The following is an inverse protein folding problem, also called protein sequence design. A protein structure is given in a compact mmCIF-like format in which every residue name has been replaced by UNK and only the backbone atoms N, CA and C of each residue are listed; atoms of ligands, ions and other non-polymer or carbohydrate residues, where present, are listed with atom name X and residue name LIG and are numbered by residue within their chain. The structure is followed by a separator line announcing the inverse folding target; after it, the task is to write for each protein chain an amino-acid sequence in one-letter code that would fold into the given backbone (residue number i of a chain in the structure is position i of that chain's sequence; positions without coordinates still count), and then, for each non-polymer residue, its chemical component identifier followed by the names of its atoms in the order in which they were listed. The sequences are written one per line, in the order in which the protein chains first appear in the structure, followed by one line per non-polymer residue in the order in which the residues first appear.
data_IF_065974141034
#
_entry.id   IF_065974141034
#
_cell.length_a   1.000
_cell.length_b   1.000
_cell.length_c   1.000
_cell.angle_alpha   90.00
_cell.angle_beta   90.00
_cell.angle_gamma   90.00
#
_symmetry.space_group_name_H-M   'P 1'
#
loop_
_entity.id
_entity.type
_entity.pdbx_description
1 polymer ?
#
# COMPACT_ATOMS: atom_id res chain seq x y z
N UNK A 1 -9.28 55.05 0.43
CA UNK A 1 -7.23 53.99 0.43
C UNK A 1 -8.38 53.02 1.35
N UNK A 2 -7.81 51.41 0.92
CA UNK A 2 -8.34 50.34 0.94
C UNK A 2 -7.37 50.10 2.18
N UNK A 3 -8.37 49.61 3.45
CA UNK A 3 -7.81 48.94 4.74
C UNK A 3 -6.90 48.13 4.28
N UNK A 4 -5.81 47.62 4.69
CA UNK A 4 -5.20 46.50 4.59
C UNK A 4 -5.25 45.51 5.39
N UNK A 5 -5.44 44.40 5.74
CA UNK A 5 -5.80 43.14 6.39
C UNK A 5 -5.17 42.58 7.07
N UNK A 6 -4.91 41.92 8.12
CA UNK A 6 -3.51 41.22 8.97
C UNK A 6 -4.32 40.05 9.11
N UNK A 7 -3.87 38.81 9.08
CA UNK A 7 -4.19 37.65 9.72
C UNK A 7 -2.94 37.08 10.30
N UNK A 8 -2.92 37.04 11.71
CA UNK A 8 -2.19 36.11 12.71
C UNK A 8 -2.61 35.20 13.14
N UNK A 9 -1.92 34.22 13.60
CA UNK A 9 -2.21 32.93 13.78
C UNK A 9 -1.80 32.88 15.22
N UNK A 10 -3.10 32.51 16.12
CA UNK A 10 -3.19 32.78 17.36
C UNK A 10 -3.43 31.58 17.95
N UNK A 11 -3.46 30.32 17.38
CA UNK A 11 -3.60 28.64 18.29
C UNK A 11 -2.58 28.28 17.04
N UNK A 12 -2.67 26.66 17.61
CA UNK A 12 -2.07 25.76 16.92
C UNK A 12 -3.18 24.66 16.72
N UNK A 13 -4.14 24.65 17.88
CA UNK A 13 -5.24 23.37 17.93
C UNK A 13 -4.59 22.28 18.59
N UNK A 14 -3.55 22.50 19.33
CA UNK A 14 -2.89 21.67 20.29
C UNK A 14 -1.43 20.73 19.61
N UNK A 15 -1.44 21.33 18.24
CA UNK A 15 -0.07 20.67 17.37
C UNK A 15 1.17 21.34 18.19
N UNK A 16 1.94 20.49 18.51
CA UNK A 16 3.51 21.31 18.44
C UNK A 16 4.77 22.33 17.71
N UNK A 17 3.69 23.25 17.10
CA UNK A 17 5.29 23.93 16.00
C UNK A 17 4.51 25.39 16.63
N UNK A 18 5.85 26.04 15.69
CA UNK A 18 6.09 27.44 16.15
C UNK A 18 4.74 27.99 15.53
N UNK A 19 4.26 29.37 16.02
CA UNK A 19 2.96 29.92 15.22
C UNK A 19 3.81 30.70 14.15
N UNK A 20 2.90 30.58 12.94
CA UNK A 20 3.34 31.00 11.66
C UNK A 20 3.75 33.20 11.72
N UNK A 21 4.31 33.23 11.08
CA UNK A 21 4.41 34.96 10.87
C UNK A 21 2.72 35.37 10.57
N UNK A 22 2.55 36.87 11.22
CA UNK A 22 1.61 37.86 10.41
C UNK A 22 1.88 37.47 8.58
N UNK A 23 0.16 37.49 8.00
CA UNK A 23 -0.05 37.29 6.85
C UNK A 23 -1.02 38.47 6.98
N UNK A 24 -0.34 39.45 5.94
CA UNK A 24 -0.91 41.08 5.07
C UNK A 24 -1.87 40.66 3.99
N UNK A 25 -2.86 40.87 3.84
CA UNK A 25 -4.01 40.93 2.58
C UNK A 25 -3.61 42.00 2.26
N UNK A 26 -3.67 41.68 0.77
CA UNK A 26 -3.70 42.72 -0.37
C UNK A 26 -5.02 42.87 -1.00
N UNK A 27 -5.53 43.58 -1.57
CA UNK A 27 -7.04 43.85 -2.39
C UNK A 27 -6.82 42.96 -3.65
N UNK A 28 -5.64 42.90 -4.13
CA UNK A 28 -5.45 41.96 -5.73
C UNK A 28 -4.95 40.26 -5.47
N UNK A 29 -5.33 40.22 -4.08
CA UNK A 29 -4.86 38.48 -4.15
C UNK A 29 -5.88 37.84 -2.73
N UNK A 30 -6.08 36.79 -3.47
CA UNK A 30 -6.49 35.96 -2.57
C UNK A 30 -5.71 34.76 -1.82
N UNK A 31 -6.34 34.96 -0.57
CA UNK A 31 -5.15 34.07 0.09
C UNK A 31 -6.12 32.61 -0.04
N UNK A 32 -5.34 31.42 -0.06
CA UNK A 32 -5.85 29.85 0.14
C UNK A 32 -5.02 29.98 1.63
N UNK A 33 -5.97 28.91 2.66
CA UNK A 33 -5.55 28.25 3.89
C UNK A 33 -5.51 26.84 3.70
N UNK A 34 -4.64 26.20 3.73
CA UNK A 34 -4.89 24.56 3.73
C UNK A 34 -3.29 24.37 3.92
N UNK A 35 -3.77 22.10 3.74
CA UNK A 35 -2.21 21.43 3.78
C UNK A 35 -1.48 21.37 2.75
N UNK A 36 -1.85 21.78 1.34
CA UNK A 36 -1.66 21.77 0.09
C UNK A 36 -0.10 22.69 0.17
N UNK A 37 0.74 22.16 -0.40
CA UNK A 37 1.87 23.06 -0.42
C UNK A 37 1.64 24.22 -1.10
N UNK A 38 0.96 24.23 -2.28
CA UNK A 38 0.30 24.93 -3.38
C UNK A 38 -0.51 26.43 -2.57
N UNK A 39 -0.70 25.94 -1.29
CA UNK A 39 -1.59 27.57 -0.65
C UNK A 39 -0.81 28.02 -0.22
N UNK A 40 -1.09 29.73 -0.49
CA UNK A 40 -0.59 30.99 0.47
C UNK A 40 -0.06 30.52 2.09
N UNK A 41 -0.98 29.98 2.95
CA UNK A 41 -1.16 29.77 4.26
C UNK A 41 -1.07 28.24 4.30
N UNK A 42 0.20 27.54 3.67
CA UNK A 42 0.49 26.51 3.84
C UNK A 42 0.82 25.99 5.10
N UNK A 43 -0.26 24.80 5.53
CA UNK A 43 -0.10 23.92 7.16
C UNK A 43 0.66 22.89 6.99
N UNK A 44 1.41 22.88 7.75
CA UNK A 44 2.25 21.06 7.57
C UNK A 44 1.36 20.23 7.64
N UNK A 45 0.93 19.21 6.73
CA UNK A 45 0.19 18.24 6.61
C UNK A 45 -0.05 17.10 7.46
N UNK A 46 1.35 16.56 7.93
CA UNK A 46 1.33 15.59 8.67
C UNK A 46 1.01 15.73 10.48
N UNK A 47 0.69 17.43 10.70
CA UNK A 47 0.81 17.76 11.84
C UNK A 47 -0.86 18.03 11.88
N UNK A 48 -1.10 19.11 10.67
CA UNK A 48 -2.51 19.74 10.70
C UNK A 48 -3.44 18.72 10.07
N UNK A 49 -3.30 17.47 10.63
CA UNK A 49 -4.56 16.42 10.35
C UNK A 49 -6.06 17.15 9.94
N UNK A 50 -6.60 18.04 10.83
CA UNK A 50 -7.60 18.09 10.95
C UNK A 50 -8.36 19.52 9.79
N UNK A 51 -6.89 20.02 8.95
CA UNK A 51 -7.26 20.97 7.93
C UNK A 51 -7.25 19.72 6.17
N UNK A 52 -8.23 20.51 5.56
CA UNK A 52 -8.72 20.37 3.84
C UNK A 52 -7.45 20.48 3.57
N UNK A 53 -6.95 19.80 2.51
CA UNK A 53 -6.16 20.53 1.22
C UNK A 53 -5.78 21.79 1.34
N UNK A 54 -7.50 21.93 0.49
CA UNK A 54 -7.52 23.26 0.38
C UNK A 54 -8.85 23.87 1.50
N UNK A 55 -8.56 24.74 2.46
CA UNK A 55 -9.94 24.50 3.38
C UNK A 55 -10.76 25.48 3.33
N UNK A 56 -10.24 27.07 3.61
CA UNK A 56 -11.18 28.30 3.48
C UNK A 56 -10.10 29.19 2.68
N UNK A 57 -10.81 29.61 1.51
CA UNK A 57 -10.55 31.04 0.64
C UNK A 57 -10.62 32.29 1.82
N UNK A 58 -9.82 33.11 1.80
CA UNK A 58 -10.14 34.37 1.94
C UNK A 58 -9.67 35.60 0.97
N UNK A 59 -10.95 36.21 0.41
CA UNK A 59 -10.34 36.82 -0.54
C UNK A 59 -11.14 38.63 -0.68
N UNK A 60 -10.55 39.55 -1.54
CA UNK A 60 -11.39 40.99 -1.19
C UNK A 60 -12.52 40.71 -1.97
N UNK A 61 -13.51 41.64 -0.86
CA UNK A 61 -15.10 41.71 -1.68
C UNK A 61 -15.34 42.65 -0.88
N UNK A 62 -15.22 43.75 -1.95
CA UNK A 62 -15.62 45.50 -1.52
C UNK A 62 -14.27 46.13 -0.76
N UNK A 63 -14.68 46.80 0.31
CA UNK A 63 -13.83 47.33 1.18
C UNK A 63 -13.72 46.40 1.87
N UNK A 64 -13.75 45.16 2.30
CA UNK A 64 -12.88 43.82 3.25
C UNK A 64 -12.90 42.78 2.78
N UNK A 65 -13.01 41.97 3.19
CA UNK A 65 -12.48 40.37 3.02
C UNK A 65 -13.45 39.61 3.49
N UNK A 66 -13.68 38.49 2.73
CA UNK A 66 -14.90 37.26 2.69
C UNK A 66 -13.90 35.82 3.00
N UNK A 67 -14.39 35.04 3.96
CA UNK A 67 -14.29 33.98 3.96
C UNK A 67 -15.12 33.02 3.48
N UNK A 68 -14.30 32.19 2.73
CA UNK A 68 -15.18 31.05 1.95
C UNK A 68 -14.76 29.69 2.30
N UNK A 69 -15.68 29.13 3.04
CA UNK A 69 -15.32 27.28 3.02
C UNK A 69 -14.70 26.61 1.95
N UNK A 70 -14.37 26.04 1.47
CA UNK A 70 -14.30 25.18 0.34
C UNK A 70 -14.61 23.75 0.75
N UNK A 71 -15.56 23.45 1.06
CA UNK A 71 -16.05 22.29 1.63
C UNK A 71 -15.09 21.74 2.22
N UNK A 72 -14.89 21.85 2.92
CA UNK A 72 -13.86 21.51 3.84
C UNK A 72 -14.61 20.43 4.69
N UNK A 73 -13.49 19.38 5.43
CA UNK A 73 -14.21 17.96 5.59
C UNK A 73 -14.70 17.69 7.17
N UNK A 74 -13.82 19.39 8.00
CA UNK A 74 -14.35 19.23 9.70
C UNK A 74 -15.09 20.98 9.02
N UNK A 75 -15.13 21.06 8.76
CA UNK A 75 -15.80 22.69 8.45
C UNK A 75 -14.88 23.89 9.33
N UNK A 76 -15.27 25.26 8.53
CA UNK A 76 -14.61 26.77 9.23
C UNK A 76 -15.51 27.09 9.94
N UNK A 77 -14.63 27.82 11.63
CA UNK A 77 -15.77 28.46 12.50
C UNK A 77 -15.40 30.06 12.03
N UNK A 78 -15.98 30.55 12.52
CA UNK A 78 -15.70 31.95 12.74
C UNK A 78 -16.58 32.36 14.20
N UNK A 79 -15.82 32.88 15.07
CA UNK A 79 -16.29 33.00 16.56
C UNK A 79 -17.01 31.87 17.19
N UNK A 80 -16.57 30.80 16.83
CA UNK A 80 -17.28 29.15 17.31
C UNK A 80 -18.54 29.49 16.73
N UNK A 81 -18.72 29.72 15.86
CA UNK A 81 -20.38 29.64 14.87
C UNK A 81 -19.68 29.23 13.31
N UNK A 82 -20.05 27.97 13.13
CA UNK A 82 -19.75 26.99 11.96
C UNK A 82 -20.46 28.25 10.69
N UNK A 83 -19.45 28.00 9.63
CA UNK A 83 -19.39 28.97 8.55
C UNK A 83 -21.00 28.16 7.36
N UNK A 84 -21.67 29.02 7.28
CA UNK A 84 -22.59 28.86 5.98
C UNK A 84 -22.18 28.96 5.30
N UNK A 85 -21.80 28.79 4.09
CA UNK A 85 -21.22 29.38 2.28
C UNK A 85 -19.95 30.67 2.53
N UNK A 86 -20.19 31.84 2.41
CA UNK A 86 -19.43 32.97 3.12
C UNK A 86 -19.84 33.89 3.69
N UNK A 87 -18.79 34.17 4.67
CA UNK A 87 -19.17 35.86 4.85
C UNK A 87 -17.55 36.56 5.28
N UNK A 88 -18.19 37.87 5.52
CA UNK A 88 -17.36 39.04 5.43
C UNK A 88 -16.91 39.22 6.87
N UNK A 89 -15.31 39.28 6.95
CA UNK A 89 -14.94 39.58 8.18
C UNK A 89 -14.50 40.92 8.80
N UNK A 90 -14.93 40.77 10.04
CA UNK A 90 -14.47 42.23 10.84
C UNK A 90 -13.20 41.90 11.38
N UNK A 91 -12.87 43.14 11.79
CA UNK A 91 -11.65 42.93 12.79
C UNK A 91 -11.64 42.20 13.90
N UNK A 92 -11.05 41.75 14.55
CA UNK A 92 -11.26 41.00 16.12
C UNK A 92 -11.96 39.14 15.43
N UNK A 93 -12.30 39.35 14.48
CA UNK A 93 -12.93 37.69 13.72
C UNK A 93 -11.87 37.13 13.96
N UNK A 94 -12.38 35.88 14.96
CA UNK A 94 -11.40 34.49 15.09
C UNK A 94 -12.06 33.41 13.98
N UNK A 95 -11.12 32.80 13.51
CA UNK A 95 -11.42 32.01 11.88
C UNK A 95 -10.61 30.78 12.29
N UNK A 96 -11.65 29.71 12.70
CA UNK A 96 -10.76 28.59 13.17
C UNK A 96 -10.90 27.14 12.48
N UNK A 97 -10.43 26.82 12.09
CA UNK A 97 -10.10 25.50 10.95
C UNK A 97 -10.32 24.24 11.56
N UNK A 98 -11.46 23.61 11.57
CA UNK A 98 -12.00 22.67 12.04
C UNK A 98 -12.30 22.60 13.84
N UNK A 99 -12.91 22.32 14.05
CA UNK A 99 -14.19 22.33 15.90
C UNK A 99 -12.78 22.14 16.99
N UNK A 100 -11.48 21.87 16.82
CA UNK A 100 -10.39 21.82 17.63
C UNK A 100 -9.11 22.17 17.27
N UNK A 101 -8.90 23.17 15.34
CA UNK A 101 -8.40 23.44 14.52
C UNK A 101 -7.39 24.28 14.92
N UNK A 102 -6.26 25.04 14.11
CA UNK A 102 -5.49 25.74 14.18
C UNK A 102 -6.59 27.23 14.26
N UNK A 103 -6.16 28.65 14.60
CA UNK A 103 -6.63 29.47 14.57
C UNK A 103 -5.97 30.41 14.37
N UNK A 104 -6.80 31.71 13.30
CA UNK A 104 -6.14 32.87 13.44
C UNK A 104 -7.33 34.14 13.56
N UNK A 105 -6.81 34.96 14.38
CA UNK A 105 -7.59 36.45 14.26
C UNK A 105 -7.57 37.51 12.72
N UNK A 106 -8.19 38.12 12.49
CA UNK A 106 -8.56 38.73 11.61
C UNK A 106 -8.38 40.29 12.14
N UNK A 107 -7.54 41.62 11.51
CA UNK A 107 -7.26 42.74 12.08
C UNK A 107 -7.34 43.70 10.98
N UNK A 108 -8.10 45.19 10.73
CA UNK A 108 -7.23 45.42 10.14
C UNK A 108 -6.31 46.54 10.16
N UNK A 109 -5.21 46.84 9.40
CA UNK A 109 -4.01 47.78 9.78
C UNK A 109 -4.53 49.04 9.90
N UNK A 110 -4.56 49.71 11.24
CA UNK A 110 -4.48 51.05 11.09
C UNK A 110 -3.53 51.93 10.78
N UNK A 111 -3.81 52.56 9.62
CA UNK A 111 -2.81 53.41 9.17
C UNK A 111 -2.57 54.83 10.57
N UNK A 112 -1.55 54.09 11.34
CA UNK A 112 -1.60 55.00 12.30
C UNK A 112 -0.95 56.63 11.80
N UNK A 113 -2.23 57.88 12.06
CA UNK A 113 -1.56 59.23 11.85
C UNK A 113 -1.00 59.31 13.11
N UNK A 114 0.44 59.14 13.56
CA UNK A 114 1.34 59.93 14.22
C UNK A 114 1.19 61.28 15.09
N UNK A 115 0.64 61.49 16.48
CA UNK A 115 0.16 62.82 17.03
C UNK A 115 1.55 62.78 17.23
N UNK A 116 2.17 63.60 17.38
CA UNK A 116 3.51 64.54 17.72
C UNK A 116 4.21 64.01 19.07
N UNK A 117 5.06 63.04 19.68
CA UNK A 117 5.36 63.33 20.57
C UNK A 117 6.87 64.42 20.67
N UNK A 118 7.64 64.72 21.43
CA UNK A 118 8.80 66.22 21.46
C UNK A 118 10.36 65.16 20.81
N UNK A 119 11.28 66.03 19.89
CA UNK A 119 11.94 65.34 19.44
C UNK A 119 13.61 65.32 20.30
N UNK A 120 13.76 64.18 20.48
CA UNK A 120 15.00 63.86 21.41
C UNK A 120 15.92 63.97 19.55
N UNK A 121 16.79 64.85 19.86
CA UNK A 121 18.14 64.97 19.38
C UNK A 121 18.84 63.65 19.56
N UNK A 122 18.89 62.32 18.65
CA UNK A 122 19.52 61.49 19.00
C UNK A 122 19.41 60.57 17.23
N UNK A 123 19.76 60.58 16.70
CA UNK A 123 18.85 59.88 14.85
C UNK A 123 20.43 59.33 14.82
N UNK A 124 20.53 58.16 15.21
CA UNK A 124 20.94 56.66 14.75
C UNK A 124 19.53 56.82 13.51
N UNK A 125 20.06 56.99 12.48
CA UNK A 125 18.85 56.15 11.43
C UNK A 125 19.19 55.13 11.39
N UNK A 126 18.14 53.83 11.15
CA UNK A 126 18.17 52.67 11.14
C UNK A 126 18.50 52.54 9.44
N UNK A 127 19.46 52.09 8.54
CA UNK A 127 19.89 51.18 7.77
C UNK A 127 18.99 50.67 7.38
N UNK A 128 18.43 49.91 6.59
CA UNK A 128 17.18 48.96 5.67
C UNK A 128 18.18 48.04 6.08
N UNK A 129 17.19 46.71 7.03
CA UNK A 129 18.45 45.40 7.66
C UNK A 129 19.16 44.69 6.28
N UNK A 130 19.91 43.84 6.21
CA UNK A 130 20.01 43.12 4.64
C UNK A 130 18.79 42.25 4.25
N UNK A 131 18.68 42.49 2.97
CA UNK A 131 17.91 41.78 2.06
C UNK A 131 18.79 40.15 2.63
N UNK A 132 17.73 39.20 3.84
CA UNK A 132 18.28 37.33 3.68
C UNK A 132 17.89 37.17 2.82
N UNK A 133 19.11 37.28 1.63
CA UNK A 133 19.16 35.99 1.03
C UNK A 133 18.84 34.64 1.42
N UNK A 134 18.45 33.84 1.10
CA UNK A 134 18.60 32.75 2.12
C UNK A 134 19.68 32.13 1.88
N UNK A 135 20.86 31.98 2.74
CA UNK A 135 21.87 31.56 3.35
C UNK A 135 22.55 30.84 1.79
N UNK A 136 23.32 31.36 1.07
CA UNK A 136 24.10 30.96 -0.02
C UNK A 136 24.98 29.71 0.22
N UNK A 137 25.07 29.59 2.10
CA UNK A 137 26.23 28.26 2.20
C UNK A 137 24.97 27.45 2.05
N UNK A 138 25.60 26.23 0.95
CA UNK A 138 25.07 25.00 0.92
C UNK A 138 25.28 24.31 2.31
N UNK A 139 24.49 23.87 2.88
CA UNK A 139 25.13 22.75 4.52
C UNK A 139 25.16 21.62 3.82
N UNK A 140 26.13 20.43 4.81
CA UNK A 140 26.88 19.51 4.15
C UNK A 140 25.29 18.85 4.00
N UNK A 141 24.06 19.08 5.08
CA UNK A 141 23.24 18.30 4.63
C UNK A 141 22.42 18.46 3.77
N UNK A 142 22.32 19.72 2.93
CA UNK A 142 21.70 20.05 1.40
C UNK A 142 22.66 19.53 0.43
N UNK A 143 23.93 19.21 0.81
CA UNK A 143 25.02 18.49 -0.02
C UNK A 143 25.21 17.37 -0.11
N UNK A 144 24.97 16.88 0.56
CA UNK A 144 24.75 14.96 1.46
C UNK A 144 23.55 14.91 2.45
N UNK A 145 22.53 15.14 1.33
CA UNK A 145 20.93 14.39 2.31
C UNK A 145 21.17 13.56 3.06
N UNK A 146 21.72 12.34 2.75
CA UNK A 146 21.98 11.05 3.44
C UNK A 146 22.56 11.29 4.93
N UNK A 147 23.54 12.30 5.32
CA UNK A 147 23.75 12.90 6.48
C UNK A 147 23.08 13.18 7.42
N UNK A 148 21.78 14.19 6.94
CA UNK A 148 20.79 14.71 7.47
C UNK A 148 19.46 14.15 7.89
N UNK A 149 19.43 12.42 7.12
CA UNK A 149 18.09 12.08 7.25
C UNK A 149 18.66 10.87 7.98
N UNK A 150 19.47 10.35 8.29
CA UNK A 150 19.71 9.25 9.28
C UNK A 150 18.41 8.59 10.32
N UNK A 151 17.68 9.08 11.14
CA UNK A 151 16.51 8.77 11.67
C UNK A 151 15.52 8.95 10.91
N UNK A 152 15.33 9.92 9.61
CA UNK A 152 13.86 9.95 8.94
C UNK A 152 14.11 9.20 7.87
N UNK A 153 15.06 8.51 7.69
CA UNK A 153 14.91 7.35 6.10
C UNK A 153 14.61 6.16 6.45
N UNK A 154 15.24 5.68 7.87
CA UNK A 154 14.26 4.39 8.42
C UNK A 154 12.83 4.19 8.94
N UNK A 155 12.35 5.85 9.46
CA UNK A 155 11.08 5.39 9.20
C UNK A 155 10.05 5.70 7.96
N UNK A 156 10.95 6.06 6.47
CA UNK A 156 10.23 5.78 5.46
C UNK A 156 10.48 4.01 4.69
N UNK A 157 8.57 3.87 4.47
CA UNK A 157 7.66 2.82 3.88
C UNK A 157 9.01 2.61 2.81
N UNK A 158 9.58 3.20 2.12
CA UNK A 158 10.35 2.94 0.87
C UNK A 158 11.77 2.29 0.91
N UNK A 159 12.70 2.58 2.11
CA UNK A 159 13.96 2.45 2.34
C UNK A 159 13.89 0.62 2.67
N UNK A 160 13.36 -0.02 2.78
CA UNK A 160 13.05 -1.01 3.04
C UNK A 160 13.60 -1.95 1.85
N UNK A 161 12.06 -1.84 0.88
CA UNK A 161 12.53 -2.63 -0.27
C UNK A 161 13.58 -2.33 -1.29
N UNK A 162 14.50 -0.75 -0.99
CA UNK A 162 15.46 -0.36 -1.80
C UNK A 162 16.77 -1.40 -0.86
N UNK A 163 16.87 -1.61 0.45
CA UNK A 163 18.01 -2.21 0.72
C UNK A 163 18.04 -3.80 0.62
N UNK A 164 16.52 -4.33 0.39
CA UNK A 164 16.22 -5.31 -0.03
C UNK A 164 16.65 -5.70 -1.44
N UNK A 165 16.24 -4.47 -2.44
CA UNK A 165 16.58 -4.42 -4.19
C UNK A 165 18.37 -4.93 -4.11
N UNK A 166 19.06 -3.79 -3.58
CA UNK A 166 20.33 -4.32 -3.20
C UNK A 166 21.05 -5.05 -3.11
N UNK A 167 20.57 -5.62 -1.82
CA UNK A 167 21.28 -7.08 -1.56
C UNK A 167 20.82 -7.92 -2.85
N UNK A 168 19.77 -8.27 -3.02
CA UNK A 168 19.35 -9.01 -3.98
C UNK A 168 20.28 -9.22 -5.17
N UNK A 169 20.41 -7.77 -5.79
CA UNK A 169 21.36 -7.63 -6.61
C UNK A 169 22.78 -7.56 -6.77
N UNK A 170 23.51 -7.54 -5.49
CA UNK A 170 24.36 -7.96 -5.29
C UNK A 170 24.99 -9.32 -4.84
N UNK A 171 23.58 -10.22 -4.11
CA UNK A 171 23.66 -11.72 -4.22
C UNK A 171 23.85 -12.14 -5.73
N UNK A 172 22.94 -11.59 -6.87
CA UNK A 172 23.21 -12.31 -7.57
C UNK A 172 24.47 -12.55 -8.85
N UNK A 173 24.66 -10.66 -8.59
CA UNK A 173 26.11 -10.69 -9.00
C UNK A 173 27.19 -12.12 -8.55
N UNK A 174 27.45 -12.04 -7.32
CA UNK A 174 27.87 -13.09 -6.66
C UNK A 174 27.38 -14.85 -7.09
N UNK A 175 26.36 -14.62 -7.66
CA UNK A 175 26.19 -16.46 -8.12
C UNK A 175 26.54 -16.25 -10.03
N UNK A 176 26.93 -15.51 -10.31
CA UNK A 176 27.62 -15.44 -11.58
C UNK A 176 28.61 -16.72 -11.58
N UNK A 177 27.68 -17.70 -12.75
CA UNK A 177 28.55 -18.99 -13.04
C UNK A 177 27.38 -19.74 -11.77
N UNK A 178 26.62 -19.97 -11.27
CA UNK A 178 25.85 -20.99 -10.53
C UNK A 178 23.97 -20.40 -10.87
N UNK A 179 24.13 -20.97 -12.51
CA UNK A 179 22.53 -20.70 -12.86
C UNK A 179 20.97 -20.98 -11.86
N UNK A 180 21.34 -22.12 -11.17
CA UNK A 180 20.39 -22.54 -10.30
C UNK A 180 20.27 -21.52 -9.29
N UNK A 181 21.28 -21.10 -8.26
CA UNK A 181 21.03 -20.16 -6.94
C UNK A 181 21.07 -19.46 -7.91
N UNK A 182 21.56 -18.14 -8.95
CA UNK A 182 20.56 -17.15 -10.11
C UNK A 182 19.40 -17.26 -10.15
N UNK A 183 18.79 -18.34 -10.18
CA UNK A 183 17.18 -18.44 -11.31
C UNK A 183 16.38 -18.16 -9.70
N UNK A 184 16.86 -18.84 -8.37
CA UNK A 184 16.77 -19.33 -7.18
C UNK A 184 16.26 -17.85 -6.64
N UNK A 185 17.37 -16.88 -6.37
CA UNK A 185 17.46 -15.25 -6.18
C UNK A 185 16.51 -14.77 -7.19
N UNK A 186 16.61 -14.57 -8.22
CA UNK A 186 15.84 -13.97 -9.19
C UNK A 186 14.57 -13.89 -8.62
N UNK A 187 13.93 -15.46 -8.70
CA UNK A 187 12.86 -16.08 -8.63
C UNK A 187 12.03 -15.73 -7.37
N UNK A 188 12.88 -15.38 -6.02
CA UNK A 188 12.38 -15.23 -4.93
C UNK A 188 12.87 -13.63 -4.98
N UNK A 189 12.77 -12.86 -5.11
CA UNK A 189 13.17 -11.47 -4.94
C UNK A 189 11.48 -10.25 -6.07
N UNK A 190 10.94 -11.20 -7.13
CA UNK A 190 10.54 -11.27 -7.84
C UNK A 190 9.11 -11.53 -7.26
N UNK A 191 8.65 -13.00 -6.35
CA UNK A 191 7.74 -12.69 -5.62
C UNK A 191 7.72 -12.37 -4.54
N UNK A 192 8.71 -11.89 -3.79
CA UNK A 192 8.92 -11.21 -2.74
C UNK A 192 8.32 -9.79 -3.11
N UNK A 193 8.10 -8.97 -3.70
CA UNK A 193 8.22 -7.83 -4.70
C UNK A 193 6.45 -7.71 -5.05
N UNK A 194 6.22 -8.78 -5.77
CA UNK A 194 4.78 -8.89 -5.96
C UNK A 194 3.92 -8.97 -4.63
N UNK A 195 4.12 -9.82 -3.13
CA UNK A 195 3.81 -10.16 -2.42
C UNK A 195 3.49 -8.60 -1.73
N UNK A 196 4.97 -8.26 -1.68
CA UNK A 196 4.36 -6.84 -1.10
C UNK A 196 4.15 -5.76 -1.62
N UNK A 197 3.50 -6.05 -3.10
CA UNK A 197 2.85 -5.18 -3.45
C UNK A 197 1.05 -5.06 -3.18
N UNK A 198 0.74 -7.01 -2.89
CA UNK A 198 -0.33 -7.17 -2.35
C UNK A 198 -0.35 -6.50 -0.88
N UNK A 199 0.68 -6.98 -0.01
CA UNK A 199 0.76 -6.35 1.51
C UNK A 199 0.62 -4.90 1.30
N UNK A 200 0.87 -3.91 0.42
CA UNK A 200 0.36 -2.41 0.54
C UNK A 200 -1.15 -2.22 0.07
N UNK A 201 -1.50 -3.19 -1.17
CA UNK A 201 -2.85 -3.19 -1.56
C UNK A 201 -3.88 -3.37 -0.35
N UNK A 202 -3.47 -4.61 0.67
CA UNK A 202 -4.05 -4.74 1.29
C UNK A 202 -4.14 -3.88 2.73
N UNK A 203 -3.60 -3.05 2.78
CA UNK A 203 -3.04 -1.50 3.88
C UNK A 203 -3.15 -2.46 5.59
N UNK A 204 -3.65 -3.78 5.49
CA UNK A 204 -3.29 -4.42 7.21
C UNK A 204 -2.11 -4.38 7.40
N UNK A 205 -1.67 -4.29 8.57
CA UNK A 205 -0.42 -4.87 9.28
C UNK A 205 -0.92 -6.21 9.95
N UNK A 206 0.17 -7.21 9.34
CA UNK A 206 0.31 -8.72 9.92
C UNK A 206 1.69 -8.55 10.61
N UNK A 207 2.02 -9.78 11.59
CA UNK A 207 3.01 -10.30 11.92
C UNK A 207 3.69 -10.45 10.84
N UNK A 208 5.17 -10.31 10.66
CA UNK A 208 6.06 -10.65 9.35
C UNK A 208 6.53 -12.27 9.82
N UNK A 209 6.44 -12.79 11.14
CA UNK A 209 7.01 -14.08 11.45
C UNK A 209 5.97 -15.09 11.03
N UNK A 210 4.51 -14.72 10.65
CA UNK A 210 3.14 -14.96 10.65
C UNK A 210 3.00 -15.18 8.79
N UNK A 211 3.44 -13.92 8.42
CA UNK A 211 3.49 -13.96 6.88
C UNK A 211 4.82 -15.34 6.48
N UNK A 212 5.92 -14.96 7.00
CA UNK A 212 7.15 -15.79 6.27
C UNK A 212 6.47 -17.29 7.02
N UNK A 213 5.80 -17.38 7.95
CA UNK A 213 5.69 -18.96 8.70
C UNK A 213 4.50 -19.22 7.66
N UNK A 214 3.63 -18.97 7.15
CA UNK A 214 2.80 -19.35 5.90
C UNK A 214 3.70 -19.93 4.37
N UNK A 215 4.23 -19.09 4.28
CA UNK A 215 5.76 -19.21 3.07
C UNK A 215 6.24 -20.42 3.55
N UNK A 216 6.88 -20.24 4.57
CA UNK A 216 8.12 -21.37 4.86
C UNK A 216 7.06 -22.77 5.61
N UNK A 217 6.02 -23.05 6.13
CA UNK A 217 5.30 -24.00 6.05
C UNK A 217 4.29 -24.85 5.09
N UNK A 218 4.31 -24.01 4.08
CA UNK A 218 3.88 -24.16 2.43
C UNK A 218 5.56 -25.19 1.63
N UNK A 219 6.49 -24.34 1.78
CA UNK A 219 7.81 -25.10 1.67
C UNK A 219 7.84 -26.72 2.28
N UNK A 220 7.72 -26.67 3.47
CA UNK A 220 7.93 -27.28 4.29
C UNK A 220 7.14 -28.91 3.56
N UNK A 221 5.15 -28.52 3.90
CA UNK A 221 5.15 -29.41 3.09
C UNK A 221 5.04 -30.08 1.85
N UNK A 222 5.87 -29.68 0.72
CA UNK A 222 6.04 -29.73 -0.71
C UNK A 222 7.46 -30.53 -0.54
N UNK A 223 8.62 -30.96 0.21
CA UNK A 223 9.63 -31.56 0.92
C UNK A 223 9.64 -32.49 1.71
N UNK A 224 8.01 -32.52 2.12
CA UNK A 224 7.74 -34.11 3.27
C UNK A 224 6.56 -34.70 2.76
N UNK A 225 6.75 -35.96 3.16
CA UNK A 225 5.50 -36.74 3.17
C UNK A 225 4.35 -36.42 2.94
N UNK A 226 3.68 -35.18 3.01
CA UNK A 226 2.61 -34.54 3.17
C UNK A 226 1.84 -34.23 1.51
N UNK A 227 2.78 -34.05 0.80
CA UNK A 227 2.99 -33.51 -0.44
C UNK A 227 2.26 -35.28 -0.82
N UNK A 228 3.01 -36.32 -0.83
CA UNK A 228 2.16 -37.51 -1.13
C UNK A 228 1.40 -37.77 -0.81
N UNK A 229 0.80 -38.13 0.27
CA UNK A 229 -0.66 -38.08 0.48
C UNK A 229 -1.65 -37.38 -0.43
N UNK A 230 -1.58 -35.95 -0.39
CA UNK A 230 -2.28 -34.87 -1.79
C UNK A 230 -2.08 -35.71 -3.22
N UNK A 231 -0.88 -35.72 -3.09
CA UNK A 231 -0.46 -36.89 -4.77
C UNK A 231 -1.37 -37.98 -4.83
N UNK A 232 -1.61 -38.93 -3.58
CA UNK A 232 -2.31 -40.03 -3.72
C UNK A 232 -3.62 -39.70 -3.76
N UNK A 233 -3.97 -38.86 -2.82
CA UNK A 233 -5.93 -38.49 -2.84
C UNK A 233 -6.48 -38.23 -4.37
N UNK A 234 -5.47 -36.87 -4.52
CA UNK A 234 -6.17 -35.97 -5.73
C UNK A 234 -5.66 -37.11 -6.92
N UNK A 235 -4.56 -37.42 -7.40
CA UNK A 235 -4.28 -38.13 -8.70
C UNK A 235 -4.40 -39.57 -9.24
N UNK A 236 -4.84 -40.39 -7.59
CA UNK A 236 -4.73 -41.75 -7.59
C UNK A 236 -6.07 -41.82 -7.67
N UNK A 237 -6.93 -41.40 -6.57
CA UNK A 237 -7.89 -41.97 -6.45
C UNK A 237 -9.31 -40.81 -6.77
N UNK A 238 -8.49 -39.29 -7.19
CA UNK A 238 -9.46 -38.64 -8.04
C UNK A 238 -9.09 -38.45 -8.92
N UNK A 239 -9.91 -37.71 -10.36
CA UNK A 239 -9.45 -37.52 -11.45
C UNK A 239 -8.31 -36.63 -11.93
N UNK A 240 -7.59 -36.71 -11.16
CA UNK A 240 -6.17 -35.20 -11.46
C UNK A 240 -4.74 -36.05 -12.25
N UNK A 241 -5.11 -37.13 -12.68
CA UNK A 241 -4.09 -37.84 -13.38
C UNK A 241 -4.57 -38.08 -15.21
N UNK A 242 -4.84 -36.97 -15.17
CA UNK A 242 -5.42 -36.95 -17.16
C UNK A 242 -4.79 -36.27 -17.97
N UNK A 243 -4.07 -36.98 -19.06
CA UNK A 243 -3.23 -35.88 -19.88
C UNK A 243 -3.94 -35.18 -20.90
N UNK A 244 -3.00 -34.44 -21.41
CA UNK A 244 -3.55 -33.51 -22.88
C UNK A 244 -3.98 -34.16 -23.56
N UNK A 245 -3.20 -36.02 -24.11
CA UNK A 245 -3.84 -36.42 -24.94
C UNK A 245 -5.16 -37.04 -24.96
N UNK A 246 -5.80 -36.64 -24.03
CA UNK A 246 -7.49 -37.19 -23.63
C UNK A 246 -8.20 -35.87 -24.54
N UNK A 247 -7.61 -35.28 -24.68
CA UNK A 247 -8.35 -33.86 -25.27
C UNK A 247 -8.67 -32.67 -23.79
N UNK A 248 -9.09 -31.78 -24.46
CA UNK A 248 -8.81 -29.92 -23.68
C UNK A 248 -9.97 -30.55 -22.48
N UNK A 249 -11.23 -30.60 -22.77
CA UNK A 249 -11.86 -31.24 -21.88
C UNK A 249 -12.09 -31.95 -20.57
N UNK A 250 -11.12 -33.06 -21.21
CA UNK A 250 -10.76 -33.99 -19.67
C UNK A 250 -9.45 -33.80 -19.35
N UNK A 251 -8.79 -32.61 -19.84
CA UNK A 251 -7.57 -31.97 -19.56
C UNK A 251 -7.58 -31.11 -18.10
N UNK A 252 -8.34 -30.20 -18.51
CA UNK A 252 -9.12 -29.41 -17.50
C UNK A 252 -9.70 -30.16 -16.57
N UNK A 253 -10.36 -31.51 -16.49
CA UNK A 253 -10.74 -32.22 -15.05
C UNK A 253 -9.47 -32.27 -14.63
N UNK A 254 -8.90 -33.37 -15.09
CA UNK A 254 -7.28 -33.27 -15.00
C UNK A 254 -6.71 -32.22 -13.60
N UNK A 255 -6.84 -30.75 -14.48
CA UNK A 255 -5.81 -29.90 -14.04
C UNK A 255 -7.09 -29.42 -12.89
N UNK A 256 -8.22 -29.26 -12.95
CA UNK A 256 -9.61 -28.85 -11.69
C UNK A 256 -8.54 -29.98 -10.39
N UNK A 257 -8.52 -31.69 -10.64
CA UNK A 257 -8.67 -32.09 -9.52
C UNK A 257 -6.98 -32.16 -8.69
N UNK A 258 -6.11 -32.38 -10.03
CA UNK A 258 -4.58 -32.80 -9.78
C UNK A 258 -3.48 -31.07 -9.25
N UNK A 259 -4.08 -30.25 -9.65
CA UNK A 259 -3.20 -28.76 -9.60
C UNK A 259 -4.01 -28.01 -8.54
N UNK A 260 -5.67 -27.68 -9.42
CA UNK A 260 -6.36 -26.41 -8.72
C UNK A 260 -7.13 -26.96 -7.73
N UNK A 261 -7.00 -27.95 -7.26
CA UNK A 261 -8.13 -28.57 -5.68
C UNK A 261 -7.21 -28.67 -5.03
N UNK A 262 -6.18 -29.85 -5.50
CA UNK A 262 -4.89 -30.41 -4.32
C UNK A 262 -4.43 -29.17 -4.08
N UNK A 263 -3.48 -28.24 -4.92
CA UNK A 263 -2.32 -27.50 -4.17
C UNK A 263 -3.60 -26.50 -3.72
N UNK A 264 -4.45 -25.46 -3.97
CA UNK A 264 -5.40 -24.50 -3.18
C UNK A 264 -6.00 -25.12 -1.93
N UNK A 265 -6.13 -26.52 -1.96
CA UNK A 265 -6.15 -26.61 -0.07
C UNK A 265 -4.74 -27.11 -0.05
N UNK A 266 -4.07 -27.55 -0.30
CA UNK A 266 -2.51 -27.73 0.45
C UNK A 266 -2.07 -26.16 1.17
N UNK A 267 -2.16 -25.06 -0.22
CA UNK A 267 -1.93 -23.96 0.16
C UNK A 267 -2.73 -23.41 1.30
N UNK A 268 -3.81 -23.75 1.72
CA UNK A 268 -5.04 -23.29 2.78
C UNK A 268 -4.41 -23.60 3.76
N UNK A 269 -3.65 -25.24 4.19
CA UNK A 269 -3.40 -25.47 5.39
C UNK A 269 -2.84 -24.47 6.21
N UNK A 270 -1.50 -23.55 5.88
CA UNK A 270 -0.96 -22.87 6.84
C UNK A 270 -1.99 -21.41 7.43
N UNK A 271 -2.57 -21.46 7.44
CA UNK A 271 -4.56 -19.95 7.42
C UNK A 271 -4.64 -20.52 7.83
N UNK A 272 -5.33 -21.96 8.40
CA UNK A 272 -5.81 -22.56 8.76
C UNK A 272 -5.39 -22.89 10.29
N UNK A 273 -3.75 -22.92 10.10
CA UNK A 273 -2.80 -23.71 10.91
C UNK A 273 -2.90 -21.85 12.13
N UNK A 274 -2.38 -21.41 11.28
CA UNK A 274 -2.76 -19.75 11.69
C UNK A 274 -3.66 -19.14 12.96
N UNK A 275 -5.35 -19.57 11.78
CA UNK A 275 -6.34 -19.57 12.58
C UNK A 275 -6.14 -20.59 13.63
N UNK A 276 -6.35 -21.37 14.30
CA UNK A 276 -6.07 -22.42 14.81
C UNK A 276 -5.17 -21.94 16.09
N UNK A 277 -3.84 -21.28 16.06
CA UNK A 277 -2.58 -21.09 16.36
C UNK A 277 -3.28 -19.36 17.51
N UNK A 278 -3.79 -18.42 16.56
CA UNK A 278 -5.22 -17.46 16.86
C UNK A 278 -5.68 -17.08 17.77
N UNK A 279 -6.62 -18.48 17.80
CA UNK A 279 -7.90 -18.76 18.46
C UNK A 279 -7.27 -19.03 20.19
N UNK A 280 -5.75 -19.57 20.07
CA UNK A 280 -5.20 -19.75 21.83
C UNK A 280 -5.11 -18.69 22.09
N UNK A 281 -5.22 -17.28 21.83
CA UNK A 281 -4.82 -16.02 22.63
C UNK A 281 -5.78 -15.70 22.24
N UNK A 282 -5.97 -14.24 23.63
CA UNK A 282 -6.50 -13.13 23.74
C UNK A 282 -6.48 -12.20 22.28
N UNK A 283 -7.77 -11.52 22.99
CA UNK A 283 -7.95 -10.79 21.08
C UNK A 283 -6.22 -9.76 20.40
N UNK A 284 -6.16 -9.17 21.51
CA UNK A 284 -5.00 -8.28 20.53
C UNK A 284 -3.65 -9.18 20.35
N UNK A 285 -3.44 -10.21 20.45
CA UNK A 285 -2.73 -11.14 20.10
C UNK A 285 -3.26 -11.81 18.66
N UNK A 286 -4.45 -12.06 18.84
CA UNK A 286 -5.34 -13.07 17.77
C UNK A 286 -5.40 -11.72 16.44
N UNK A 287 -5.42 -10.78 16.82
CA UNK A 287 -5.21 -10.09 15.46
C UNK A 287 -4.02 -9.99 14.61
N UNK A 288 -2.91 -9.74 15.64
CA UNK A 288 -1.57 -10.11 15.14
C UNK A 288 -1.08 -11.30 14.66
N UNK A 289 -1.70 -12.39 15.35
CA UNK A 289 -1.06 -14.10 14.52
C UNK A 289 -2.10 -15.09 13.95
N UNK A 290 -3.50 -14.92 14.21
CA UNK A 290 -4.53 -15.64 14.03
C UNK A 290 -4.82 -14.81 12.10
N UNK A 291 -6.18 -15.36 12.38
CA UNK A 291 -6.92 -15.10 10.97
C UNK A 291 -8.63 -14.41 11.52
N UNK A 292 -8.48 -13.24 11.66
CA UNK A 292 -9.85 -11.96 12.05
C UNK A 292 -10.30 -11.56 10.98
N UNK A 293 -10.11 -11.48 10.06
CA UNK A 293 -10.91 -11.18 8.75
C UNK A 293 -10.14 -11.48 7.58
N UNK A 294 -10.82 -10.84 6.33
CA UNK A 294 -11.12 -11.26 4.63
C UNK A 294 -9.39 -10.83 4.22
N UNK A 295 -8.88 -9.69 4.85
CA UNK A 295 -7.05 -9.40 4.23
C UNK A 295 -6.18 -9.82 5.38
N UNK A 296 -6.76 -10.43 6.30
CA UNK A 296 -5.72 -11.29 6.53
C UNK A 296 -5.35 -12.73 5.93
N UNK A 297 -6.43 -13.47 5.45
CA UNK A 297 -6.60 -14.38 5.21
C UNK A 297 -6.19 -14.71 3.60
N UNK A 298 -6.01 -13.34 2.31
CA UNK A 298 -5.47 -12.65 1.45
C UNK A 298 -4.27 -12.43 1.74
N UNK A 299 -3.33 -12.05 2.64
CA UNK A 299 -2.27 -12.01 3.30
C UNK A 299 -1.14 -13.28 3.73
N UNK A 300 -2.17 -14.52 4.05
CA UNK A 300 -1.35 -15.32 4.24
C UNK A 300 -1.59 -16.31 3.36
N UNK A 301 -2.60 -16.32 2.36
CA UNK A 301 -3.02 -17.18 1.19
C UNK A 301 -1.96 -16.59 0.22
N UNK A 302 -1.38 -15.26 -0.23
CA UNK A 302 -0.46 -15.23 -1.51
C UNK A 302 0.69 -15.15 -0.61
N UNK A 303 1.31 -15.31 0.76
CA UNK A 303 2.54 -15.52 1.16
C UNK A 303 2.69 -16.90 1.16
N UNK A 304 2.01 -17.84 1.52
CA UNK A 304 1.92 -19.63 0.73
C UNK A 304 1.79 -19.84 -0.25
N UNK A 305 1.38 -18.95 -1.25
CA UNK A 305 1.43 -19.08 -2.32
C UNK A 305 2.98 -18.63 -3.06
N UNK A 306 3.54 -18.12 -2.24
CA UNK A 306 5.09 -18.00 -2.47
C UNK A 306 6.40 -18.66 -2.20
N UNK A 307 5.77 -19.12 -1.04
CA UNK A 307 6.35 -20.51 -0.16
C UNK A 307 6.47 -22.16 -1.61
N UNK A 308 5.17 -21.95 -2.04
CA UNK A 308 4.45 -22.70 -2.53
C UNK A 308 5.76 -22.70 -4.03
N UNK A 309 5.50 -21.82 -4.84
CA UNK A 309 6.22 -21.22 -6.08
C UNK A 309 7.39 -21.56 -5.91
N UNK A 310 7.93 -21.21 -5.21
CA UNK A 310 9.63 -20.95 -4.62
C UNK A 310 10.05 -22.70 -4.43
N UNK A 311 9.22 -23.81 -4.19
CA UNK A 311 9.76 -25.11 -3.95
C UNK A 311 9.50 -25.54 -5.69
N UNK A 312 8.12 -25.63 -5.94
CA UNK A 312 7.67 -26.15 -6.95
C UNK A 312 7.68 -25.65 -8.60
N UNK A 313 7.87 -24.33 -8.69
CA UNK A 313 7.99 -23.81 -9.90
C UNK A 313 9.53 -23.53 -9.83
N UNK A 314 10.32 -23.04 -8.89
CA UNK A 314 11.64 -22.38 -9.15
C UNK A 314 12.80 -23.33 -8.99
N UNK A 315 12.45 -24.68 -7.93
CA UNK A 315 12.73 -26.18 -7.28
C UNK A 315 12.58 -26.99 -8.55
N UNK A 316 11.64 -27.34 -9.08
CA UNK A 316 11.31 -28.25 -9.98
C UNK A 316 10.96 -28.22 -11.46
N UNK A 317 9.87 -27.58 -11.33
CA UNK A 317 9.21 -27.20 -12.64
C UNK A 317 10.41 -26.59 -14.14
N UNK A 318 11.26 -25.08 -13.16
CA UNK A 318 11.78 -24.42 -14.31
C UNK A 318 13.07 -25.64 -14.53
N UNK A 319 13.56 -26.35 -13.30
CA UNK A 319 14.98 -26.95 -14.07
C UNK A 319 14.27 -28.31 -14.94
N UNK A 320 13.00 -28.66 -15.08
CA UNK A 320 12.83 -29.66 -15.60
C UNK A 320 12.37 -28.92 -17.35
N UNK A 321 12.07 -27.80 -17.01
CA UNK A 321 11.39 -26.92 -18.54
C UNK A 321 12.94 -27.17 -19.14
N UNK A 322 14.10 -26.57 -18.53
CA UNK A 322 15.72 -26.51 -19.22
C UNK A 322 15.98 -27.55 -19.70
N UNK A 323 16.20 -28.59 -18.78
CA UNK A 323 16.90 -29.86 -19.11
C UNK A 323 16.06 -30.07 -20.46
N UNK A 324 14.24 -30.26 -20.86
CA UNK A 324 13.75 -30.44 -21.94
C UNK A 324 13.94 -30.02 -23.28
N UNK A 325 14.21 -28.75 -23.07
CA UNK A 325 14.75 -27.62 -24.17
C UNK A 325 16.11 -28.25 -24.62
N UNK A 326 16.97 -28.26 -23.75
CA UNK A 326 18.60 -28.47 -24.00
C UNK A 326 18.72 -30.23 -24.38
N UNK A 327 17.84 -30.62 -24.46
CA UNK A 327 17.63 -32.52 -25.17
C UNK A 327 17.26 -32.00 -26.83
N UNK A 328 16.34 -31.04 -27.24
CA UNK A 328 16.66 -30.22 -28.15
C UNK A 328 17.20 -29.28 -28.72
N UNK A 329 17.77 -29.18 -28.06
CA UNK A 329 18.85 -27.37 -29.21
C UNK A 329 20.19 -27.56 -28.14
N UNK A 330 21.48 -27.35 -28.98
CA UNK A 330 22.48 -27.58 -28.16
C UNK A 330 23.09 -26.57 -26.86
N UNK A 331 23.50 -27.44 -26.06
CA UNK A 331 23.60 -26.83 -25.06
C UNK A 331 23.41 -25.26 -24.13
N UNK A 332 24.22 -25.00 -25.32
CA UNK A 332 24.50 -23.44 -25.07
C UNK A 332 23.15 -22.44 -25.40
N UNK A 333 22.66 -22.82 -26.40
CA UNK A 333 21.20 -22.18 -27.14
C UNK A 333 20.35 -22.73 -26.13
N UNK A 334 20.03 -24.25 -25.41
CA UNK A 334 19.18 -24.85 -24.70
C UNK A 334 18.98 -23.76 -23.62
N UNK A 335 20.37 -23.30 -23.00
CA UNK A 335 20.39 -22.90 -21.45
C UNK A 335 19.56 -21.19 -21.60
N UNK A 336 19.97 -20.75 -22.83
CA UNK A 336 19.64 -19.46 -23.07
C UNK A 336 18.01 -19.56 -23.30
N UNK A 337 17.51 -20.04 -24.30
CA UNK A 337 16.02 -20.34 -24.24
C UNK A 337 15.29 -20.50 -23.27
N UNK A 338 15.86 -21.83 -22.01
CA UNK A 338 15.22 -21.87 -21.04
C UNK A 338 15.26 -20.63 -19.98
N UNK A 339 16.30 -19.59 -19.90
CA UNK A 339 16.18 -18.36 -19.42
C UNK A 339 14.99 -17.51 -20.15
N UNK A 340 14.78 -17.34 -21.30
CA UNK A 340 14.32 -16.65 -21.99
C UNK A 340 12.64 -16.39 -21.66
N UNK A 341 12.67 -18.33 -21.40
CA UNK A 341 11.28 -18.91 -21.15
C UNK A 341 10.74 -18.68 -19.46
N UNK A 342 12.57 -18.35 -18.81
CA UNK A 342 12.21 -18.08 -17.64
C UNK A 342 11.09 -17.23 -16.93
N UNK A 343 11.34 -15.80 -17.09
CA UNK A 343 11.62 -14.60 -16.75
C UNK A 343 9.76 -14.61 -16.62
N UNK A 344 8.94 -15.04 -18.16
CA UNK A 344 7.34 -14.38 -18.10
C UNK A 344 6.94 -15.69 -17.31
N UNK A 345 7.59 -16.76 -17.48
CA UNK A 345 6.78 -17.49 -17.13
C UNK A 345 6.97 -17.93 -15.28
N UNK A 346 8.31 -17.51 -14.81
CA UNK A 346 8.28 -17.17 -13.17
C UNK A 346 7.22 -16.19 -12.87
N UNK A 347 7.00 -14.95 -13.71
CA UNK A 347 6.52 -13.98 -13.12
C UNK A 347 4.92 -14.17 -13.41
N UNK A 348 4.47 -15.02 -15.03
CA UNK A 348 2.92 -15.50 -14.98
C UNK A 348 2.58 -16.55 -13.39
N UNK A 349 3.84 -17.54 -13.10
CA UNK A 349 3.58 -18.64 -12.37
C UNK A 349 2.99 -18.20 -10.78
N UNK A 350 4.24 -17.64 -10.23
CA UNK A 350 4.22 -16.28 -9.18
C UNK A 350 3.19 -15.67 -8.94
N UNK A 351 2.65 -14.75 -9.86
CA UNK A 351 1.39 -13.68 -10.16
C UNK A 351 0.40 -14.75 -10.15
N UNK A 352 -0.01 -15.86 -10.67
CA UNK A 352 -0.93 -16.37 -10.72
C UNK A 352 -1.78 -17.41 -9.20
N UNK A 353 -0.48 -18.01 -8.72
CA UNK A 353 -0.27 -18.82 -7.56
C UNK A 353 -1.06 -17.59 -6.33
N UNK A 354 -0.25 -16.58 -6.42
CA UNK A 354 -0.45 -15.67 -5.56
C UNK A 354 -2.27 -15.13 -5.51
N UNK A 355 -2.87 -14.82 -7.19
CA UNK A 355 -3.78 -14.42 -7.26
C UNK A 355 -5.24 -15.35 -7.09
N UNK A 356 -4.82 -16.52 -7.17
CA UNK A 356 -5.78 -17.60 -6.88
C UNK A 356 -6.12 -18.07 -4.88
N UNK A 357 -4.52 -17.85 -4.83
CA UNK A 357 -4.60 -18.48 -3.24
C UNK A 357 -5.34 -17.04 -2.28
N UNK A 358 -4.61 -16.03 -2.93
CA UNK A 358 -5.27 -14.85 -2.13
C UNK A 358 -6.32 -14.78 -2.06
N UNK A 359 -6.57 -15.04 -3.30
CA UNK A 359 -8.79 -15.09 -3.67
C UNK A 359 -9.18 -16.04 -2.66
N UNK A 360 -8.78 -17.70 -2.47
CA UNK A 360 -9.14 -18.34 -1.44
C UNK A 360 -8.61 -17.24 -0.12
N UNK A 361 -7.94 -17.13 0.00
CA UNK A 361 -7.59 -16.76 1.46
C UNK A 361 -9.09 -15.36 2.06
N UNK A 362 -9.59 -14.54 0.82
CA UNK A 362 -10.52 -13.91 1.06
C UNK A 362 -11.25 -14.08 1.90
N UNK A 363 -12.31 -16.04 0.97
CA UNK A 363 -13.07 -16.63 1.93
C UNK A 363 -12.89 -17.12 2.78
N UNK A 364 -11.18 -17.71 3.25
CA UNK A 364 -11.23 -18.37 4.72
C UNK A 364 -11.23 -17.07 5.95
N UNK A 365 -11.16 -15.86 5.20
CA UNK A 365 -11.01 -14.77 6.45
C UNK A 365 -12.70 -14.40 6.70
N UNK A 366 -13.26 -14.24 5.11
CA UNK A 366 -15.07 -14.17 5.08
C UNK A 366 -15.65 -15.06 6.39
N UNK A 367 -15.42 -16.39 5.96
CA UNK A 367 -15.59 -17.32 6.94
C UNK A 367 -15.70 -17.49 8.09
N UNK A 368 -14.82 -16.04 8.88
CA UNK A 368 -14.49 -16.16 10.44
C UNK A 368 -15.76 -14.34 10.38
N UNK A 369 -15.75 -13.72 9.52
CA UNK A 369 -16.85 -12.98 9.72
C UNK A 369 -18.26 -13.43 9.88
N UNK A 370 -18.49 -14.43 9.22
CA UNK A 370 -19.80 -15.02 8.99
C UNK A 370 -19.86 -16.33 9.22
N UNK A 371 -19.88 -16.77 10.65
CA UNK A 371 -20.07 -18.37 11.12
C UNK A 371 -20.50 -19.21 10.87
N UNK A 372 -22.06 -18.74 10.87
CA UNK A 372 -23.44 -19.24 10.39
C UNK A 372 -23.25 -19.78 8.66
N UNK A 373 -22.46 -19.53 8.25
CA UNK A 373 -22.35 -19.69 6.40
C UNK A 373 -20.71 -20.00 6.59
N UNK A 374 -19.80 -20.23 7.42
CA UNK A 374 -18.72 -20.83 7.54
C UNK A 374 -18.18 -21.81 6.59
N UNK A 375 -19.12 -22.96 6.63
CA UNK A 375 -18.98 -24.22 5.25
C UNK A 375 -19.05 -23.60 4.25
N UNK A 376 -20.43 -22.89 3.54
CA UNK A 376 -20.78 -22.71 2.49
C UNK A 376 -19.66 -21.42 1.73
N UNK A 377 -19.10 -20.69 2.63
CA UNK A 377 -18.01 -19.51 1.99
C UNK A 377 -16.51 -20.60 2.25
N UNK A 378 -16.21 -21.18 2.36
CA UNK A 378 -14.92 -21.84 2.33
C UNK A 378 -15.63 -22.82 1.03
N UNK A 379 -15.83 -23.74 0.88
CA UNK A 379 -16.84 -24.68 -0.27
C UNK A 379 -16.42 -23.20 -1.79
N UNK A 380 -17.35 -22.37 -1.76
CA UNK A 380 -17.33 -21.50 -2.99
C UNK A 380 -15.79 -20.72 -3.21
N UNK A 381 -15.50 -20.23 -2.35
CA UNK A 381 -13.90 -19.92 -2.31
C UNK A 381 -12.96 -20.95 -2.87
N UNK A 382 -13.08 -22.41 -1.97
CA UNK A 382 -12.18 -23.62 -3.07
C UNK A 382 -12.18 -23.47 -3.94
N UNK A 383 -13.94 -24.16 -4.76
CA UNK A 383 -14.21 -24.21 -5.91
C UNK A 383 -13.74 -23.19 -6.69
N UNK A 384 -13.76 -21.77 -6.53
CA UNK A 384 -13.80 -20.93 -7.59
C UNK A 384 -12.25 -20.39 -7.79
N UNK A 385 -11.44 -20.71 -6.56
CA UNK A 385 -10.12 -20.26 -7.10
C UNK A 385 -9.59 -21.78 -7.72
N UNK A 386 -10.12 -22.41 -7.12
CA UNK A 386 -8.98 -24.32 -7.94
C UNK A 386 -9.66 -24.32 -9.32
N UNK A 387 -11.22 -23.63 -9.77
CA UNK A 387 -11.40 -23.34 -11.27
C UNK A 387 -10.79 -22.16 -11.95
N UNK A 388 -10.47 -21.07 -11.29
CA UNK A 388 -9.49 -20.31 -11.67
C UNK A 388 -8.24 -20.80 -12.83
N UNK A 389 -6.81 -21.25 -11.59
CA UNK A 389 -6.61 -22.08 -11.49
C UNK A 389 -6.23 -23.07 -12.24
N UNK A 390 -7.24 -24.26 -12.24
CA UNK A 390 -7.00 -25.48 -13.74
C UNK A 390 -7.43 -24.62 -14.99
N UNK A 391 -8.01 -23.50 -14.55
CA UNK A 391 -7.93 -22.70 -15.90
C UNK A 391 -6.52 -22.18 -16.84
N UNK A 392 -5.87 -21.93 -15.77
CA UNK A 392 -4.43 -21.06 -16.05
C UNK A 392 -3.59 -22.42 -16.28
N UNK A 393 -3.89 -23.55 -16.05
CA UNK A 393 -2.92 -24.77 -16.34
C UNK A 393 -3.09 -25.15 -17.38
N UNK A 394 -4.65 -25.26 -17.90
CA UNK A 394 -5.48 -25.79 -18.97
C UNK A 394 -4.92 -25.14 -20.50
N UNK A 395 -5.17 -24.02 -20.26
CA UNK A 395 -5.01 -22.62 -21.39
C UNK A 395 -3.47 -22.65 -21.56
N UNK A 396 -2.84 -22.45 -20.81
CA UNK A 396 -1.36 -22.26 -20.48
C UNK A 396 -0.42 -23.61 -21.09
N UNK A 397 -1.23 -24.53 -21.66
CA UNK A 397 -0.60 -25.72 -22.44
C UNK A 397 -0.69 -25.67 -24.03
N UNK A 398 -1.64 -24.41 -24.20
CA UNK A 398 -2.00 -24.45 -25.85
C UNK A 398 -2.48 -23.09 -26.53
N UNK A 399 -2.83 -21.96 -25.93
CA UNK A 399 -2.77 -20.95 -26.03
C UNK A 399 -2.27 -19.22 -24.98
N UNK A 400 -1.06 -18.86 -25.16
CA UNK A 400 -0.52 -18.08 -24.79
C UNK A 400 -1.29 -16.45 -24.57
N UNK A 401 -2.17 -16.55 -25.72
CA UNK A 401 -3.06 -15.23 -25.86
C UNK A 401 -4.26 -15.28 -24.68
N UNK A 402 -5.14 -16.76 -24.93
CA UNK A 402 -6.05 -17.06 -23.85
C UNK A 402 -5.22 -16.87 -22.51
N UNK A 403 -4.18 -17.29 -22.04
CA UNK A 403 -3.30 -17.34 -20.98
C UNK A 403 -3.03 -15.93 -19.88
N UNK A 404 -2.82 -14.96 -21.18
CA UNK A 404 -2.87 -13.95 -20.73
C UNK A 404 -4.30 -13.18 -20.28
N UNK A 405 -5.68 -13.57 -21.24
CA UNK A 405 -6.83 -13.20 -20.85
C UNK A 405 -7.11 -13.79 -19.42
N UNK A 406 -6.54 -15.45 -18.88
CA UNK A 406 -7.00 -15.97 -17.25
C UNK A 406 -6.30 -15.39 -16.76
N UNK A 407 -5.20 -14.76 -16.74
CA UNK A 407 -4.43 -14.09 -16.13
C UNK A 407 -5.14 -12.94 -15.47
N UNK A 408 -5.36 -12.02 -16.41
CA UNK A 408 -6.15 -10.83 -16.19
C UNK A 408 -7.46 -10.92 -15.43
N UNK A 409 -8.36 -11.83 -15.22
CA UNK A 409 -8.70 -12.38 -14.87
C UNK A 409 -8.95 -12.36 -13.80
N UNK A 410 -7.99 -13.70 -13.24
CA UNK A 410 -7.40 -13.83 -11.74
C UNK A 410 -7.00 -12.76 -10.89
N UNK A 411 -6.22 -12.09 -11.20
CA UNK A 411 -5.55 -11.03 -10.82
C UNK A 411 -7.11 -9.43 -10.95
N UNK A 412 -7.65 -9.45 -11.23
CA UNK A 412 -9.49 -8.73 -11.19
C UNK A 412 -9.79 -9.78 -9.97
N UNK A 413 -9.83 -10.82 -10.04
CA UNK A 413 -10.35 -11.41 -8.67
C UNK A 413 -9.89 -11.06 -7.62
N UNK A 414 -8.44 -11.41 -7.62
CA UNK A 414 -7.47 -10.67 -6.16
C UNK A 414 -7.99 -9.03 -6.26
N UNK A 415 -7.93 -8.70 -6.80
CA UNK A 415 -8.33 -6.93 -6.68
C UNK A 415 -9.52 -6.91 -6.08
N UNK A 416 -10.61 -6.96 -6.55
CA UNK A 416 -12.70 -7.20 -6.21
C UNK A 416 -11.99 -7.77 -4.98
N UNK A 417 -11.78 -8.95 -4.57
CA UNK A 417 -11.28 -9.14 -3.15
C UNK A 417 -10.91 -8.64 -2.03
N UNK A 418 -9.43 -7.72 -2.26
CA UNK A 418 -8.89 -7.01 -1.85
C UNK A 418 -9.85 -5.69 -1.34
N UNK A 419 -10.47 -4.93 -2.33
CA UNK A 419 -11.62 -4.01 -2.33
C UNK A 419 -12.59 -4.21 -1.22
N UNK A 420 -13.10 -5.15 -1.69
CA UNK A 420 -14.26 -5.78 -0.85
C UNK A 420 -13.83 -6.15 0.56
N UNK A 421 -12.64 -6.41 1.19
CA UNK A 421 -12.27 -7.07 2.14
C UNK A 421 -12.09 -5.87 2.90
N UNK A 422 -11.35 -4.78 2.27
CA UNK A 422 -10.91 -3.23 2.90
C UNK A 422 -12.39 -2.61 3.52
N UNK A 423 -13.59 -3.14 2.59
CA UNK A 423 -14.89 -2.23 2.81
C UNK A 423 -15.73 -3.27 4.10
N UNK A 424 -15.32 -4.64 4.40
CA UNK A 424 -15.79 -5.25 5.15
C UNK A 424 -14.87 -5.75 6.72
N UNK A 425 -13.65 -4.45 6.64
CA UNK A 425 -12.78 -4.95 7.46
C UNK A 425 -13.06 -4.11 8.89
N UNK A 426 -13.54 -4.69 9.81
CA UNK A 426 -13.25 -4.05 11.46
C UNK A 426 -12.58 -2.92 11.79
N UNK A 427 -11.44 -3.67 11.69
CA UNK A 427 -10.17 -2.26 11.72
C UNK A 427 -9.74 -1.30 10.86
N UNK A 428 -10.71 -1.14 9.68
CA UNK A 428 -10.93 -0.20 8.98
C UNK A 428 -10.82 1.02 9.07
N UNK A 429 -10.73 1.36 10.45
CA UNK A 429 -10.36 2.76 11.10
C UNK A 429 -8.93 3.19 11.16
N UNK A 430 -8.93 2.16 11.56
CA UNK A 430 -6.77 2.02 12.56
C UNK A 430 -5.99 1.56 10.89
N UNK A 431 -6.42 1.11 9.94
CA UNK A 431 -6.15 0.51 8.89
C UNK A 431 -6.06 1.41 7.97
N UNK A 432 -6.55 2.35 7.59
CA UNK A 432 -6.91 3.60 6.35
C UNK A 432 -6.94 4.97 7.29
N UNK A 433 -6.11 5.47 8.26
CA UNK A 433 -6.13 6.88 8.80
C UNK A 433 -5.27 7.45 7.35
N UNK A 434 -4.91 6.73 6.42
CA UNK A 434 -4.77 7.70 5.03
C UNK A 434 -6.06 7.38 3.69
N UNK A 435 -6.87 8.47 4.25
CA UNK A 435 -7.39 8.58 3.07
C UNK A 435 -7.62 7.56 1.66
N UNK A 436 -9.18 7.12 1.46
CA UNK A 436 -9.76 7.31 0.51
C UNK A 436 -11.29 7.13 0.79
N UNK A 437 -11.59 8.32 0.33
CA UNK A 437 -13.11 8.81 0.76
C UNK A 437 -13.53 9.66 0.95
N UNK A 438 -14.44 10.69 -0.46
CA UNK A 438 -15.49 10.60 -1.10
C UNK A 438 -14.71 11.18 -2.46
#
# INVERSE_FOLDING_TARGET
MQASGILRQISTGGVQAPLLPDFSLDHRQEILIGREPSCQIALNPNLYTVVSRRHVLIRPQGQGWEAVDLGSANGTFINGQRLQGSRILQAGDRLTLGDNGPSFSFEFQSQGHNPQAPLDPGSHIPVPGPIVSPNSNLTLTQLFPIAATGKDLSSKAYLVPGILTVIFVVLMFATIGAPGLFNFLLGTYIAGAAFYYIYQLCGKRKAWIVILGSGFLTALMLVTPVVDLFIFVFRVILPGNISDADGVGRLFVGMFFGAGLMEEILKAIPIFVAMGIGNLFGPKRREKIGVTEPLDGILLGAASAVGFTLIETLGQYVPNIINEVSLQVDPGTGELLGLQLLIPRILGSVAGHMAYSGYFGYFIGLSVLKPSKSVQILIIGCLTSSLLHALWNTVGSFSSILLAVVGVFSYAFLAAAILKARALSPTRAENFATRIAK
#
